data_IF_710149575254
#
_entry.id   IF_710149575254
#
_cell.length_a   1.000
_cell.length_b   1.000
_cell.length_c   1.000
_cell.angle_alpha   90.00
_cell.angle_beta   90.00
_cell.angle_gamma   90.00
#
_symmetry.space_group_name_H-M   'P 1'
#
loop_
_entity.id
_entity.type
_entity.pdbx_description
1 polymer ?
#
# COMPACT_ATOMS: atom_id res chain seq x y z
N UNK A 1 -19.31 -2.25 -3.74
CA UNK A 1 -18.34 -2.56 -2.75
C UNK A 1 -16.75 -2.56 -3.02
N UNK A 2 -16.15 -2.33 -1.55
CA UNK A 2 -14.88 -1.97 -1.88
C UNK A 2 -14.51 -4.06 -1.64
N UNK A 3 -13.30 -3.88 -2.60
CA UNK A 3 -12.38 -5.48 -2.39
C UNK A 3 -11.44 -5.40 -2.52
N UNK A 4 -10.86 -6.30 -2.06
CA UNK A 4 -8.74 -6.86 -2.01
C UNK A 4 -8.52 -7.62 -2.24
N UNK A 5 -7.71 -8.41 -3.10
CA UNK A 5 -7.16 -10.01 -3.54
C UNK A 5 -5.79 -9.48 -2.93
N UNK A 6 -5.32 -9.78 -1.99
CA UNK A 6 -3.85 -10.28 -1.67
C UNK A 6 -3.50 -12.06 -2.23
N UNK A 7 -2.17 -11.60 -2.36
CA UNK A 7 -1.18 -13.17 -2.50
C UNK A 7 -0.62 -13.37 -1.22
N UNK A 8 -0.40 -14.55 -1.50
CA UNK A 8 0.39 -14.86 -0.09
C UNK A 8 1.84 -14.46 0.13
N UNK A 9 2.24 -13.75 -1.22
CA UNK A 9 3.72 -12.96 -0.96
C UNK A 9 3.38 -11.27 -0.90
N UNK A 10 2.11 -11.00 -0.68
CA UNK A 10 2.00 -9.49 -0.65
C UNK A 10 1.45 -8.62 -1.65
N UNK A 11 1.28 -9.20 -3.01
CA UNK A 11 1.42 -8.40 -4.33
C UNK A 11 -0.49 -8.69 -4.17
N UNK A 12 -1.07 -7.80 -5.55
CA UNK A 12 -2.58 -7.74 -5.17
C UNK A 12 -3.11 -7.12 -5.26
N UNK A 13 -4.33 -6.73 -5.66
CA UNK A 13 -4.96 -5.17 -5.79
C UNK A 13 -6.38 -5.09 -4.94
N UNK A 14 -6.16 -3.24 -5.05
CA UNK A 14 -7.53 -2.80 -4.38
C UNK A 14 -8.83 -2.22 -5.48
N UNK A 15 -9.73 -3.14 -5.75
CA UNK A 15 -11.13 -2.67 -6.01
C UNK A 15 -12.39 -1.79 -5.47
N UNK A 16 -13.04 -0.77 -6.14
CA UNK A 16 -14.12 -0.46 -5.81
C UNK A 16 -15.13 -0.43 -7.12
N UNK A 17 -16.07 -1.08 -6.79
CA UNK A 17 -17.24 -1.81 -7.79
C UNK A 17 -15.87 -2.45 -9.22
N UNK A 18 -16.57 -1.82 -10.11
CA UNK A 18 -15.62 -2.22 -11.31
C UNK A 18 -14.66 -1.11 -11.45
N UNK A 19 -14.21 -0.41 -10.48
CA UNK A 19 -13.28 0.50 -10.70
C UNK A 19 -12.16 0.05 -9.97
N UNK A 20 -10.57 0.06 -11.01
CA UNK A 20 -9.63 -0.39 -9.92
C UNK A 20 -9.34 0.87 -9.87
N UNK A 21 -8.97 0.48 -8.02
CA UNK A 21 -8.05 1.98 -7.31
C UNK A 21 -6.60 1.73 -7.17
N UNK A 22 -6.06 0.81 -7.53
CA UNK A 22 -4.64 0.05 -7.68
C UNK A 22 -4.40 -0.44 -8.49
N UNK A 23 -3.28 -0.45 -9.43
CA UNK A 23 -3.10 -0.57 -10.45
C UNK A 23 -2.51 -2.48 -10.24
N UNK A 24 -2.92 -3.52 -11.05
CA UNK A 24 -2.83 -4.89 -11.17
C UNK A 24 -2.58 -5.25 -12.52
N UNK A 25 -2.02 -5.71 -12.78
CA UNK A 25 -1.77 -7.13 -14.03
C UNK A 25 -1.49 -8.69 -13.52
N UNK A 26 -2.32 -9.35 -14.16
CA UNK A 26 -2.05 -10.62 -14.46
C UNK A 26 -0.49 -10.91 -15.06
N UNK A 27 0.54 -11.49 -14.02
CA UNK A 27 1.35 -12.23 -14.52
C UNK A 27 1.82 -13.04 -13.59
N UNK A 28 2.09 -14.62 -14.69
CA UNK A 28 2.20 -15.68 -13.95
C UNK A 28 3.76 -16.03 -14.20
N UNK A 29 4.54 -15.04 -14.00
CA UNK A 29 6.22 -15.02 -13.65
C UNK A 29 6.57 -14.09 -12.74
N UNK A 30 5.27 -13.10 -12.23
CA UNK A 30 5.72 -11.69 -11.41
C UNK A 30 4.63 -11.44 -10.43
N UNK A 31 4.19 -11.19 -9.25
CA UNK A 31 3.62 -10.79 -8.05
C UNK A 31 3.91 -9.62 -7.35
N UNK A 32 4.59 -8.59 -8.62
CA UNK A 32 5.02 -7.13 -8.09
C UNK A 32 3.96 -6.26 -7.76
N UNK A 33 3.11 -6.58 -8.28
CA UNK A 33 1.78 -5.56 -8.16
C UNK A 33 1.18 -5.21 -7.09
N UNK A 34 0.56 -4.05 -6.60
CA UNK A 34 -0.17 -4.10 -5.39
C UNK A 34 -0.27 -2.56 -4.58
N UNK A 35 -0.50 -2.99 -3.00
CA UNK A 35 -0.29 -1.42 -2.26
C UNK A 35 1.18 -2.24 -1.17
N UNK A 36 2.37 -1.54 -1.46
CA UNK A 36 3.14 -2.56 -0.60
C UNK A 36 3.37 -1.02 0.80
N UNK A 37 4.16 -1.74 1.42
CA UNK A 37 4.92 -0.48 2.93
C UNK A 37 5.93 -0.85 2.56
N UNK A 38 7.39 0.06 2.43
CA UNK A 38 8.91 0.02 2.66
C UNK A 38 9.43 0.02 4.15
N UNK A 39 10.04 -0.41 4.89
CA UNK A 39 11.17 -0.19 5.92
C UNK A 39 12.41 0.24 5.55
N UNK A 40 13.00 1.08 6.23
CA UNK A 40 14.02 1.47 5.48
C UNK A 40 14.86 2.02 7.29
N UNK A 41 15.74 1.04 7.27
CA UNK A 41 17.00 1.57 8.54
C UNK A 41 17.48 2.39 8.06
N UNK A 42 17.33 3.85 8.90
CA UNK A 42 18.11 5.30 8.27
C UNK A 42 20.02 5.20 8.85
N UNK A 43 19.78 4.52 9.20
CA UNK A 43 21.67 4.22 9.74
C UNK A 43 22.31 3.48 8.67
N UNK A 44 22.16 2.53 8.06
CA UNK A 44 22.72 1.33 6.90
C UNK A 44 21.69 1.63 5.75
N UNK A 45 21.35 2.70 5.75
CA UNK A 45 20.09 2.75 4.31
C UNK A 45 19.55 1.50 3.87
N UNK A 46 19.67 0.40 4.36
CA UNK A 46 18.86 -0.69 4.21
C UNK A 46 17.74 -0.52 4.12
N UNK A 47 16.62 -0.77 2.67
CA UNK A 47 15.40 -1.34 3.48
C UNK A 47 14.92 -2.00 1.90
N UNK A 48 13.37 -2.90 3.14
CA UNK A 48 12.70 -4.03 2.55
C UNK A 48 10.96 -3.13 2.49
N UNK A 49 10.36 -3.96 1.81
CA UNK A 49 9.14 -3.92 2.08
C UNK A 49 8.73 -4.78 3.33
N UNK A 50 7.65 -5.03 3.84
CA UNK A 50 6.96 -5.17 5.21
C UNK A 50 5.97 -6.48 4.57
N UNK A 51 6.11 -6.78 3.66
CA UNK A 51 5.35 -8.17 3.03
C UNK A 51 6.88 -8.92 1.82
N UNK A 52 6.67 -10.02 1.35
CA UNK A 52 7.76 -10.99 0.14
C UNK A 52 8.03 -10.09 -0.57
N UNK A 53 6.87 -9.58 -1.41
CA UNK A 53 6.61 -8.91 -2.61
C UNK A 53 7.15 -7.23 -2.25
N UNK A 54 7.39 -6.69 -2.98
CA UNK A 54 8.08 -6.30 -4.27
C UNK A 54 9.78 -6.52 -4.28
N UNK A 55 10.27 -6.19 -2.92
CA UNK A 55 11.83 -6.68 -2.95
C UNK A 55 12.61 -7.58 -2.99
N UNK A 56 11.88 -8.83 -2.44
CA UNK A 56 12.27 -10.30 -2.63
C UNK A 56 13.60 -10.69 -1.54
N UNK A 57 13.34 -9.67 -0.64
CA UNK A 57 14.92 -10.06 0.31
C UNK A 57 14.77 -11.28 0.77
N UNK A 58 15.85 -12.18 0.19
CA UNK A 58 16.28 -13.30 0.74
C UNK A 58 16.82 -13.42 1.98
N UNK A 59 17.18 -12.80 2.92
CA UNK A 59 17.90 -12.58 3.87
C UNK A 59 16.98 -12.37 5.38
N UNK A 60 15.59 -12.04 4.97
CA UNK A 60 14.70 -11.78 5.91
C UNK A 60 13.66 -13.28 5.99
N UNK A 61 13.04 -13.47 6.98
CA UNK A 61 11.95 -14.40 7.24
C UNK A 61 10.51 -13.76 6.93
N UNK A 62 10.15 -14.61 6.12
CA UNK A 62 8.37 -14.15 5.89
C UNK A 62 7.97 -14.89 6.49
N UNK A 63 6.52 -15.00 7.14
CA UNK A 63 5.47 -15.62 7.81
C UNK A 63 4.04 -14.98 7.11
N UNK A 64 3.35 -15.76 6.02
CA UNK A 64 1.64 -15.33 5.89
C UNK A 64 0.99 -16.17 6.29
N UNK A 65 -0.54 -15.57 7.10
CA UNK A 65 -1.32 -16.42 7.33
C UNK A 65 -2.71 -15.67 7.27
N UNK A 66 -3.42 -16.32 6.00
CA UNK A 66 -4.65 -15.83 5.80
C UNK A 66 -5.98 -16.18 6.65
N UNK A 67 -6.75 -15.32 6.84
CA UNK A 67 -8.06 -15.39 7.06
C UNK A 67 -9.35 -15.28 6.47
N UNK A 68 -10.34 -15.29 6.98
CA UNK A 68 -11.48 -14.59 6.30
C UNK A 68 -11.53 -13.05 6.24
N UNK A 69 -11.03 -12.92 7.50
CA UNK A 69 -11.71 -10.95 7.79
C UNK A 69 -9.95 -10.71 7.73
N UNK A 70 -8.75 -11.26 7.65
CA UNK A 70 -7.80 -10.35 7.84
C UNK A 70 -6.17 -11.07 7.10
N UNK A 71 -5.75 -10.74 6.06
CA UNK A 71 -4.36 -11.07 5.73
C UNK A 71 -3.15 -10.51 6.60
N UNK A 72 -2.98 -11.24 7.38
CA UNK A 72 -1.28 -11.20 8.06
C UNK A 72 0.04 -12.03 7.81
N UNK A 73 1.17 -10.91 7.99
CA UNK A 73 2.41 -10.62 7.19
C UNK A 73 3.26 -10.32 8.72
N UNK A 74 4.34 -11.52 8.63
CA UNK A 74 5.72 -10.82 9.44
C UNK A 74 6.34 -11.14 9.09
N UNK A 75 7.86 -9.91 8.98
CA UNK A 75 8.75 -9.85 8.37
C UNK A 75 10.07 -9.77 9.57
N UNK A 76 10.36 -10.55 9.51
CA UNK A 76 11.68 -10.48 10.89
C UNK A 76 13.29 -10.25 9.80
N UNK A 77 13.67 -9.48 10.37
CA UNK A 77 15.06 -9.63 9.59
C UNK A 77 16.38 -8.24 10.65
N UNK A 78 17.70 -8.46 11.25
CA UNK A 78 18.41 -8.28 11.94
C UNK A 78 17.88 -7.34 13.52
N UNK A 79 16.74 -8.32 13.77
CA UNK A 79 16.16 -7.49 15.13
C UNK A 79 15.18 -6.82 14.75
N UNK A 80 14.80 -6.47 13.94
CA UNK A 80 13.48 -5.65 13.59
C UNK A 80 12.52 -6.95 12.98
N UNK A 81 11.04 -6.63 13.44
CA UNK A 81 10.23 -7.93 13.20
C UNK A 81 8.78 -6.47 13.05
N UNK A 82 8.58 -6.88 11.42
CA UNK A 82 7.33 -6.06 10.90
C UNK A 82 5.96 -7.16 10.92
N UNK A 83 5.03 -6.63 11.35
CA UNK A 83 3.55 -7.25 11.44
C UNK A 83 2.77 -6.54 11.02
N UNK A 84 2.57 -6.65 9.45
CA UNK A 84 1.57 -6.07 8.90
C UNK A 84 0.06 -6.79 8.46
N UNK A 85 -1.01 -5.82 8.88
CA UNK A 85 -2.10 -6.75 8.84
C UNK A 85 -3.32 -5.87 7.97
N UNK A 86 -4.13 -6.73 7.12
CA UNK A 86 -4.44 -6.11 6.29
C UNK A 86 -5.92 -6.40 6.22
N UNK A 87 -7.04 -5.45 5.78
CA UNK A 87 -8.40 -6.04 6.63
C UNK A 87 -9.52 -5.15 5.56
N UNK A 88 -10.29 -5.37 5.07
CA UNK A 88 -11.42 -4.34 4.39
C UNK A 88 -12.60 -4.47 5.74
N UNK A 89 -13.36 -2.92 5.89
CA UNK A 89 -14.38 -3.01 6.04
C UNK A 89 -15.84 -3.55 6.29
N UNK A 90 -16.50 -3.90 7.06
CA UNK A 90 -17.70 -4.75 6.29
C UNK A 90 -18.80 -3.55 6.00
N UNK A 91 -18.55 -2.82 6.71
CA UNK A 91 -19.78 -1.22 6.48
C UNK A 91 -19.20 -0.62 5.11
N UNK A 92 -18.19 0.30 5.65
CA UNK A 92 -17.37 0.85 4.64
C UNK A 92 -16.40 0.69 3.19
N UNK A 93 -16.24 1.07 1.99
CA UNK A 93 -15.47 1.20 1.58
C UNK A 93 -14.10 2.08 1.64
N UNK A 94 -14.05 1.13 3.06
CA UNK A 94 -12.25 1.22 3.64
C UNK A 94 -11.69 0.06 3.67
N UNK A 95 -10.29 0.16 3.23
CA UNK A 95 -9.12 -0.67 3.80
C UNK A 95 -8.27 -0.24 4.71
N UNK A 96 -7.96 -1.29 5.68
CA UNK A 96 -7.06 -0.60 6.48
C UNK A 96 -5.93 -1.37 6.40
N UNK A 97 -4.86 -0.92 6.96
CA UNK A 97 -3.63 -1.67 6.88
C UNK A 97 -2.76 -1.40 8.02
N UNK A 98 -2.37 -2.17 9.20
CA UNK A 98 -1.81 -1.92 10.16
C UNK A 98 -0.87 -2.72 10.07
N UNK A 99 0.25 -1.68 10.43
CA UNK A 99 2.16 -1.97 10.69
C UNK A 99 2.43 -2.33 11.79
N UNK A 100 2.89 -3.33 12.34
CA UNK A 100 3.33 -3.46 13.88
C UNK A 100 4.79 -3.47 13.75
N UNK A 101 5.82 -2.33 14.39
CA UNK A 101 7.43 -2.61 14.34
C UNK A 101 7.88 -2.76 15.89
N UNK A 102 8.44 -3.98 15.80
CA UNK A 102 9.26 -4.47 17.42
C UNK A 102 10.82 -4.26 16.81
N UNK A 103 11.29 -4.00 17.88
CA UNK A 103 12.76 -4.14 17.73
C UNK A 103 12.99 -4.64 18.55
N UNK A 104 14.23 -5.86 18.45
CA UNK A 104 14.64 -6.87 19.68
C UNK A 104 16.13 -6.50 19.11
N UNK A 105 16.64 -5.80 18.69
CA UNK A 105 18.28 -5.45 18.37
C UNK A 105 19.37 -4.98 19.62
N UNK A 106 18.43 -4.86 20.74
CA UNK A 106 18.91 -4.14 22.42
C UNK A 106 19.46 -2.48 21.57
N UNK A 107 19.47 -1.90 20.71
CA UNK A 107 19.80 -0.57 20.04
C UNK A 107 18.88 0.07 19.65
N UNK A 108 18.58 1.44 20.03
CA UNK A 108 17.82 2.64 19.19
C UNK A 108 17.87 2.38 17.57
N UNK A 109 17.04 1.87 17.05
CA UNK A 109 16.89 2.19 15.87
C UNK A 109 15.91 3.72 14.77
N UNK A 110 16.36 3.76 13.80
CA UNK A 110 15.77 5.21 13.15
C UNK A 110 15.13 4.22 11.92
N UNK A 111 14.29 4.78 11.75
CA UNK A 111 13.42 3.90 10.57
C UNK A 111 11.90 4.52 10.12
N UNK A 112 11.87 4.72 8.35
CA UNK A 112 11.60 5.34 7.62
C UNK A 112 10.55 3.96 7.35
N UNK A 113 8.97 4.54 7.71
CA UNK A 113 7.73 3.75 7.01
C UNK A 113 7.35 4.55 5.89
N UNK A 114 7.70 3.55 4.69
CA UNK A 114 6.71 4.70 3.35
C UNK A 114 6.09 3.44 3.12
N UNK A 115 4.44 4.24 2.87
CA UNK A 115 3.16 3.54 2.35
C UNK A 115 3.62 4.18 0.62
N UNK A 116 3.60 2.97 -0.25
CA UNK A 116 2.94 2.84 -2.02
C UNK A 116 2.43 2.45 -2.74
N UNK A 117 1.33 2.92 -3.77
CA UNK A 117 0.63 2.42 -4.28
C UNK A 117 0.44 3.39 -5.92
N UNK A 118 0.37 2.76 -7.06
CA UNK A 118 0.22 2.77 -8.04
C UNK A 118 -1.75 2.90 -8.51
N UNK A 119 -1.87 4.49 -8.16
CA UNK A 119 -3.52 4.99 -8.42
C UNK A 119 -3.86 4.91 -9.91
N UNK A 120 -4.83 3.81 -9.70
CA UNK A 120 -5.93 4.27 -11.26
C UNK A 120 -6.72 4.64 -11.34
N UNK A 121 -8.19 4.42 -10.47
CA UNK A 121 -9.54 4.93 -10.67
C UNK A 121 -10.18 4.90 -11.68
N UNK A 122 -10.09 3.70 -12.24
CA UNK A 122 -10.58 3.80 -13.79
C UNK A 122 -10.78 1.95 -14.57
N UNK A 123 -11.10 2.14 -15.25
CA UNK A 123 -11.45 0.52 -15.67
C UNK A 123 -10.16 -0.29 -16.08
N UNK A 124 -9.93 -1.29 -15.51
CA UNK A 124 -8.44 -1.88 -14.90
C UNK A 124 -8.73 -2.56 -16.92
N UNK A 125 -9.17 -2.84 -17.58
CA UNK A 125 -9.08 -3.33 -18.81
C UNK A 125 -8.02 -1.94 -19.88
N UNK A 126 -8.90 -0.32 -19.51
CA UNK A 126 -8.26 0.30 -19.93
C UNK A 126 -6.57 1.39 -19.34
N UNK A 127 -6.81 0.96 -18.99
CA UNK A 127 -5.36 0.71 -17.98
C UNK A 127 -4.25 -0.40 -18.23
N UNK A 128 -4.65 -1.54 -18.23
CA UNK A 128 -3.82 -2.35 -19.44
C UNK A 128 -3.48 -2.17 -20.61
N UNK A 129 -4.29 -1.60 -21.17
CA UNK A 129 -4.19 -0.66 -22.51
C UNK A 129 -3.27 0.26 -22.76
N UNK A 130 -3.64 1.06 -22.01
CA UNK A 130 -2.36 2.27 -22.20
C UNK A 130 -1.90 2.77 -20.67
N UNK A 131 -1.44 2.54 -20.08
CA UNK A 131 -1.13 2.76 -18.66
C UNK A 131 -0.75 4.09 -18.14
N UNK A 132 0.53 4.41 -19.23
CA UNK A 132 1.49 5.40 -19.52
C UNK A 132 0.14 7.02 -19.48
N UNK A 133 -1.12 6.70 -20.30
CA UNK A 133 -2.33 7.46 -20.55
C UNK A 133 -2.84 8.01 -19.35
N UNK A 134 -3.06 6.23 -18.88
CA UNK A 134 -4.00 6.45 -17.37
C UNK A 134 -3.56 7.00 -16.74
N UNK A 135 -2.57 7.36 -16.08
CA UNK A 135 -1.61 8.46 -15.48
C UNK A 135 -2.50 9.70 -15.26
N UNK A 136 -2.12 10.16 -16.95
CA UNK A 136 -2.61 11.71 -16.80
C UNK A 136 -3.96 12.11 -16.27
N UNK A 137 -4.65 11.29 -16.22
CA UNK A 137 -6.39 11.47 -15.61
C UNK A 137 -6.28 11.33 -14.16
N UNK A 138 -5.00 11.32 -13.71
CA UNK A 138 -5.34 10.77 -12.33
C UNK A 138 -5.13 12.54 -11.52
N UNK A 139 -5.81 13.01 -10.55
CA UNK A 139 -5.57 14.12 -9.93
C UNK A 139 -5.28 14.04 -8.51
N UNK A 140 -4.38 14.66 -8.14
CA UNK A 140 -3.87 14.19 -6.85
C UNK A 140 -3.70 15.81 -5.99
N UNK A 141 -4.19 15.51 -4.95
CA UNK A 141 -4.30 16.71 -3.95
C UNK A 141 -3.23 16.49 -2.23
N UNK A 142 -2.87 17.19 -1.49
CA UNK A 142 -2.15 17.03 -0.46
C UNK A 142 -2.91 17.75 0.52
N UNK A 143 -3.53 16.86 1.72
CA UNK A 143 -4.42 18.07 2.40
C UNK A 143 -3.39 17.85 3.65
N UNK A 144 -2.77 18.94 3.78
CA UNK A 144 -1.83 18.92 5.00
C UNK A 144 -2.78 18.72 6.63
N UNK A 145 -3.72 19.57 6.76
CA UNK A 145 -4.56 19.57 8.02
C UNK A 145 -4.81 18.25 8.39
N UNK A 146 -5.13 17.44 7.53
CA UNK A 146 -5.59 16.12 7.43
C UNK A 146 -4.51 14.70 7.25
N UNK A 147 -3.28 15.16 7.08
CA UNK A 147 -2.08 14.53 6.76
C UNK A 147 -2.64 13.17 5.76
N UNK A 148 -3.90 13.63 4.34
CA UNK A 148 -3.80 12.56 3.62
C UNK A 148 -3.75 13.08 2.73
N UNK A 149 -3.50 12.12 1.52
CA UNK A 149 -3.37 12.18 0.19
C UNK A 149 -4.80 12.00 -0.94
N UNK A 150 -5.42 12.44 -1.00
CA UNK A 150 -7.01 12.76 -1.87
C UNK A 150 -6.43 12.63 -3.38
N UNK A 151 -6.75 11.65 -4.11
CA UNK A 151 -6.84 11.08 -5.40
C UNK A 151 -8.33 11.36 -6.06
N UNK A 152 -8.81 11.72 -7.03
CA UNK A 152 -9.68 11.49 -8.21
C UNK A 152 -9.01 10.89 -9.75
N UNK A 153 -9.65 11.12 -10.35
CA UNK A 153 -9.60 10.95 -11.64
C UNK A 153 -10.49 11.81 -12.58
N UNK A 154 -9.53 12.67 -13.69
CA UNK A 154 -10.53 13.51 -14.63
C UNK A 154 -11.53 12.76 -15.35
N UNK A 155 -12.77 12.92 -15.29
CA UNK A 155 -14.14 12.67 -16.06
C UNK A 155 -13.94 12.84 -17.41
N UNK A 156 -14.51 11.91 -18.22
CA UNK A 156 -14.59 11.56 -19.39
C UNK A 156 -14.82 12.35 -20.37
N UNK A 157 -16.57 12.50 -19.69
CA UNK A 157 -17.33 13.06 -20.14
C UNK A 157 -17.70 13.83 -18.61
N UNK A 158 -19.09 15.00 -19.16
CA UNK A 158 -19.68 15.66 -17.56
C UNK A 158 -21.01 14.61 -17.32
N UNK A 159 -21.31 13.05 -17.59
CA UNK A 159 -22.10 12.62 -17.30
C UNK A 159 -21.36 11.64 -15.92
N UNK A 160 -20.09 11.48 -16.09
CA UNK A 160 -19.14 10.29 -15.65
C UNK A 160 -18.72 10.86 -14.24
N UNK A 161 -19.33 9.73 -13.29
CA UNK A 161 -18.84 9.72 -11.93
C UNK A 161 -18.09 8.91 -11.95
N UNK A 162 -17.05 9.94 -10.92
CA UNK A 162 -15.81 9.50 -10.41
C UNK A 162 -15.65 9.34 -9.20
N UNK A 163 -14.51 8.25 -8.45
CA UNK A 163 -14.74 8.41 -6.91
C UNK A 163 -13.34 9.58 -6.46
N UNK A 164 -13.97 9.70 -5.14
CA UNK A 164 -12.55 10.05 -4.36
C UNK A 164 -11.88 9.18 -3.67
N UNK A 165 -11.10 9.10 -4.07
CA UNK A 165 -9.87 8.29 -2.68
C UNK A 165 -9.40 9.28 -1.79
N UNK A 166 -9.01 8.65 -0.47
CA UNK A 166 -8.27 9.05 0.48
C UNK A 166 -7.02 8.24 0.92
N UNK A 167 -6.26 8.50 1.07
CA UNK A 167 -4.83 7.76 1.54
C UNK A 167 -4.52 8.26 3.23
N UNK A 168 -4.38 7.81 4.49
CA UNK A 168 -3.48 8.68 5.18
C UNK A 168 -2.65 7.59 6.29
N UNK A 169 -2.00 8.01 6.79
CA UNK A 169 -1.03 7.28 7.71
C UNK A 169 -1.03 7.69 8.93
N UNK A 170 -0.74 6.96 9.97
CA UNK A 170 -1.12 7.65 11.00
C UNK A 170 -0.28 6.96 12.10
N UNK A 171 0.82 7.13 12.80
CA UNK A 171 1.37 7.26 13.96
C UNK A 171 1.56 6.64 15.37
N UNK A 172 1.59 5.51 16.14
CA UNK A 172 1.15 5.59 17.61
C UNK A 172 2.61 4.83 18.23
N UNK A 173 2.79 5.49 19.24
CA UNK A 173 4.03 4.68 20.07
C UNK A 173 5.48 5.35 19.73
N UNK A 174 5.30 6.07 18.48
CA UNK A 174 6.84 6.65 18.46
C UNK A 174 7.11 8.24 19.21
N UNK A 175 8.13 8.55 19.33
CA UNK A 175 8.06 9.83 20.45
C UNK A 175 8.26 11.39 19.55
N UNK A 176 8.48 11.02 18.41
CA UNK A 176 8.63 12.29 17.74
C UNK A 176 8.03 11.87 15.67
N UNK A 177 7.18 11.60 15.34
CA UNK A 177 6.67 10.77 14.26
C UNK A 177 6.67 11.70 13.07
N UNK A 178 7.44 11.98 12.32
CA UNK A 178 7.55 12.94 10.98
C UNK A 178 6.82 12.34 10.03
N UNK A 179 6.01 13.14 9.06
CA UNK A 179 5.04 12.49 8.08
C UNK A 179 5.14 13.35 7.11
N UNK A 180 6.09 12.75 5.81
CA UNK A 180 5.79 13.49 4.73
C UNK A 180 5.11 12.69 3.69
N UNK A 181 4.94 13.48 2.47
CA UNK A 181 3.51 13.18 1.22
C UNK A 181 4.74 13.24 -0.02
N UNK A 182 4.56 12.26 -0.61
CA UNK A 182 5.54 13.01 -2.13
C UNK A 182 4.18 11.73 -3.78
N UNK A 183 3.77 12.32 -4.32
CA UNK A 183 2.50 12.22 -5.19
C UNK A 183 2.87 11.92 -6.59
N UNK A 184 3.74 11.66 -7.00
CA UNK A 184 5.00 11.83 -9.01
C UNK A 184 4.97 10.21 -8.99
#
# INVERSE_FOLDING_TARGET
RYHVMITNAGGGYSRWKDIAVTRWREDSTRDNWGAFCYLRDVANGAFRSTTFQPTLDPSATYETNLSESCAAFRCSQQGLDALTEIAVSPEDDIEVRRIRITNHSGARKIIDLTSYAEVVLGSAADDAAHPAYSNLFVQTEINRTRKAILRTRRPRSREEQVPWMFHLMTVHGASDPQISFETE
#
